data_IF_675977134110
#
_entry.id   IF_675977134110
#
_cell.length_a   1.000
_cell.length_b   1.000
_cell.length_c   1.000
_cell.angle_alpha   90.00
_cell.angle_beta   90.00
_cell.angle_gamma   90.00
#
_symmetry.space_group_name_H-M   'P 1'
#
loop_
_entity.id
_entity.type
_entity.pdbx_description
1 polymer ?
#
# COMPACT_ATOMS: atom_id res chain seq x y z
N UNK A 1 -13.76 -24.98 -28.75
CA UNK A 1 -13.13 -24.47 -27.17
C UNK A 1 -13.59 -23.46 -26.77
N UNK A 2 -14.41 -23.77 -25.42
CA UNK A 2 -14.91 -21.96 -24.58
C UNK A 2 -14.00 -20.94 -24.56
N UNK A 3 -14.10 -19.99 -25.13
CA UNK A 3 -13.33 -18.63 -25.42
C UNK A 3 -12.29 -18.27 -23.90
N UNK A 4 -13.03 -18.28 -23.24
CA UNK A 4 -13.31 -18.34 -21.74
C UNK A 4 -11.94 -19.25 -20.66
N UNK A 5 -12.11 -20.39 -21.30
CA UNK A 5 -11.03 -21.26 -20.74
C UNK A 5 -9.61 -21.23 -21.85
N UNK A 6 -9.84 -20.36 -22.81
CA UNK A 6 -8.66 -20.45 -23.73
C UNK A 6 -7.65 -19.18 -22.69
N UNK A 7 -8.56 -18.18 -22.61
CA UNK A 7 -8.09 -16.82 -22.09
C UNK A 7 -7.45 -17.60 -20.80
N UNK A 8 -7.86 -17.80 -19.79
CA UNK A 8 -7.25 -18.73 -18.71
C UNK A 8 -5.81 -19.14 -18.84
N UNK A 9 -6.09 -20.17 -19.80
CA UNK A 9 -4.88 -21.04 -20.42
C UNK A 9 -3.76 -20.49 -20.78
N UNK A 10 -3.80 -19.00 -21.19
CA UNK A 10 -3.05 -18.19 -21.97
C UNK A 10 -2.85 -17.48 -20.81
N UNK A 11 -3.25 -17.32 -20.11
CA UNK A 11 -2.96 -16.07 -18.69
C UNK A 11 -2.02 -16.71 -17.79
N UNK A 12 -2.23 -18.01 -17.38
CA UNK A 12 -1.43 -18.73 -16.94
C UNK A 12 0.07 -19.37 -17.59
N UNK A 13 -0.14 -19.81 -19.10
CA UNK A 13 0.94 -19.48 -19.76
C UNK A 13 1.94 -18.29 -19.73
N UNK A 14 1.40 -17.26 -19.72
CA UNK A 14 2.23 -16.15 -19.44
C UNK A 14 3.29 -16.12 -18.39
N UNK A 15 2.21 -16.16 -17.01
CA UNK A 15 2.47 -16.10 -15.76
C UNK A 15 3.59 -16.93 -15.43
N UNK A 16 3.39 -18.26 -16.18
CA UNK A 16 4.71 -18.86 -15.69
C UNK A 16 5.89 -19.34 -16.80
N UNK A 17 5.51 -18.64 -17.96
CA UNK A 17 6.38 -18.60 -18.59
C UNK A 17 6.84 -19.84 -19.46
N UNK A 18 5.93 -20.72 -19.37
CA UNK A 18 5.87 -22.07 -19.90
C UNK A 18 4.68 -23.03 -19.66
N UNK A 19 4.54 -23.49 -21.17
CA UNK A 19 3.37 -24.28 -21.31
C UNK A 19 3.26 -25.49 -19.87
N UNK A 20 4.05 -25.96 -19.70
CA UNK A 20 3.96 -27.68 -18.85
C UNK A 20 3.98 -27.25 -17.43
N UNK A 21 4.51 -25.79 -16.98
CA UNK A 21 4.53 -25.37 -15.30
C UNK A 21 2.87 -25.55 -15.41
N UNK A 22 2.05 -24.06 -16.10
CA UNK A 22 0.54 -23.97 -16.58
C UNK A 22 -0.10 -24.76 -16.59
N UNK A 23 0.09 -26.14 -17.75
CA UNK A 23 -0.27 -27.33 -17.55
C UNK A 23 -1.11 -28.06 -16.30
N UNK A 24 0.29 -27.88 -15.39
CA UNK A 24 0.56 -28.75 -13.85
C UNK A 24 -0.10 -28.42 -13.32
N UNK A 25 -0.30 -26.71 -13.43
CA UNK A 25 -1.03 -26.01 -11.97
C UNK A 25 -2.61 -25.87 -12.42
N UNK A 26 -3.16 -25.92 -13.57
CA UNK A 26 -4.73 -26.06 -14.12
C UNK A 26 -5.43 -27.51 -14.08
N UNK A 27 -4.08 -28.35 -13.71
CA UNK A 27 -4.66 -29.92 -13.89
C UNK A 27 -5.34 -30.19 -15.39
N UNK A 28 -4.09 -30.00 -16.05
CA UNK A 28 -4.75 -30.06 -18.06
C UNK A 28 -2.99 -30.38 -18.28
N UNK A 29 -3.10 -30.76 -19.43
CA UNK A 29 -2.04 -31.29 -20.59
C UNK A 29 -1.07 -30.35 -20.90
N UNK A 30 -0.20 -30.22 -21.54
CA UNK A 30 0.28 -29.25 -22.63
C UNK A 30 0.07 -29.00 -23.95
N UNK A 31 -0.57 -29.85 -23.95
CA UNK A 31 -0.88 -30.03 -25.61
C UNK A 31 -2.38 -29.13 -25.32
N UNK A 32 -3.03 -29.40 -24.41
CA UNK A 32 -4.11 -28.56 -24.30
C UNK A 32 -4.12 -27.16 -24.67
N UNK A 33 -3.27 -27.11 -23.64
CA UNK A 33 -2.89 -25.27 -23.24
C UNK A 33 -2.13 -24.45 -24.99
N UNK A 34 -1.36 -25.73 -25.41
CA UNK A 34 -0.69 -25.22 -26.77
C UNK A 34 -2.28 -25.13 -27.56
N UNK A 35 -3.14 -26.13 -28.06
CA UNK A 35 -4.45 -26.14 -28.95
C UNK A 35 -4.78 -24.88 -28.54
N UNK A 36 -5.49 -24.37 -26.53
CA UNK A 36 -6.27 -23.24 -26.19
C UNK A 36 -5.85 -21.91 -26.90
N UNK A 37 -4.18 -22.07 -27.17
CA UNK A 37 -3.59 -20.95 -27.19
C UNK A 37 -3.26 -20.19 -29.43
N UNK A 38 -3.15 -21.61 -29.91
CA UNK A 38 -3.28 -21.93 -30.66
C UNK A 38 -4.50 -21.22 -31.80
N UNK A 39 -5.79 -21.70 -31.06
CA UNK A 39 -6.83 -21.24 -31.56
C UNK A 39 -7.14 -19.42 -31.07
N UNK A 40 -6.84 -18.96 -30.22
CA UNK A 40 -6.55 -17.61 -29.58
C UNK A 40 -6.03 -16.64 -31.25
N UNK A 41 -4.73 -17.40 -31.56
CA UNK A 41 -3.74 -17.09 -31.77
C UNK A 41 -4.42 -17.06 -33.56
N UNK A 42 -4.91 -17.74 -34.20
CA UNK A 42 -5.67 -18.06 -35.10
C UNK A 42 -7.11 -16.84 -35.01
N UNK A 43 -7.56 -17.08 -34.05
CA UNK A 43 -9.14 -16.11 -34.57
C UNK A 43 -8.40 -14.63 -34.57
N UNK A 44 -7.09 -14.13 -33.67
CA UNK A 44 -6.68 -12.89 -33.88
C UNK A 44 -5.67 -12.44 -35.36
N UNK A 45 -5.87 -13.85 -35.75
CA UNK A 45 -4.52 -13.21 -36.72
C UNK A 45 -3.43 -12.95 -36.15
N UNK A 46 -2.60 -13.42 -34.96
CA UNK A 46 -1.71 -12.71 -34.78
C UNK A 46 -1.28 -14.08 -33.80
N UNK A 47 0.32 -14.13 -33.36
CA UNK A 47 1.07 -14.70 -32.65
C UNK A 47 1.13 -14.00 -31.01
N UNK A 48 0.98 -14.42 -30.28
CA UNK A 48 1.08 -14.22 -28.54
C UNK A 48 2.42 -14.71 -28.14
N UNK A 49 2.69 -15.89 -28.81
CA UNK A 49 3.84 -16.26 -28.05
C UNK A 49 5.14 -16.33 -29.47
N UNK A 50 6.43 -16.18 -29.08
CA UNK A 50 7.62 -16.39 -29.70
C UNK A 50 7.60 -17.82 -29.54
N UNK A 51 8.30 -18.45 -30.97
CA UNK A 51 8.57 -19.77 -30.50
C UNK A 51 9.96 -20.07 -30.78
N UNK A 52 10.30 -20.54 -29.56
CA UNK A 52 11.75 -20.37 -28.55
C UNK A 52 11.57 -21.68 -28.17
N UNK A 53 12.38 -22.89 -28.78
CA UNK A 53 12.57 -23.76 -28.14
C UNK A 53 13.33 -24.11 -26.20
N UNK A 54 13.57 -23.07 -25.97
CA UNK A 54 14.10 -22.89 -24.79
C UNK A 54 13.34 -21.63 -23.58
N UNK A 55 12.14 -20.88 -24.20
CA UNK A 55 11.35 -20.25 -23.05
C UNK A 55 10.11 -19.63 -24.59
N UNK A 56 9.27 -19.36 -23.39
CA UNK A 56 7.88 -18.98 -23.36
C UNK A 56 7.89 -17.55 -23.26
N UNK A 57 8.31 -16.60 -24.58
CA UNK A 57 7.92 -15.25 -24.49
C UNK A 57 6.78 -14.96 -24.97
N UNK A 58 6.31 -13.80 -24.69
CA UNK A 58 4.99 -12.77 -25.36
C UNK A 58 5.84 -12.33 -26.55
N UNK A 59 4.86 -12.00 -27.50
CA UNK A 59 5.43 -10.88 -28.18
C UNK A 59 4.56 -9.54 -28.12
N UNK A 60 4.69 -8.46 -28.76
CA UNK A 60 4.55 -7.16 -28.57
C UNK A 60 2.59 -7.57 -28.50
N UNK A 61 1.80 -8.11 -29.52
CA UNK A 61 0.59 -8.67 -29.41
C UNK A 61 0.17 -9.37 -28.26
N UNK A 62 0.99 -10.50 -27.95
CA UNK A 62 0.69 -11.25 -26.60
C UNK A 62 0.91 -10.41 -25.18
N UNK A 63 1.49 -9.55 -24.98
CA UNK A 63 1.70 -8.11 -24.02
C UNK A 63 0.28 -7.66 -23.77
N UNK A 64 -0.31 -6.91 -25.23
CA UNK A 64 -1.03 -6.34 -25.11
C UNK A 64 -2.66 -7.09 -24.82
N UNK A 65 -2.79 -8.19 -25.59
CA UNK A 65 -3.63 -9.09 -24.93
C UNK A 65 -4.01 -9.74 -23.61
N UNK A 66 -2.54 -10.06 -22.95
CA UNK A 66 -2.45 -10.40 -21.73
C UNK A 66 -3.18 -9.34 -20.75
N UNK A 67 -2.97 -8.04 -20.97
CA UNK A 67 -3.69 -6.82 -20.35
C UNK A 67 -5.15 -7.14 -19.97
N UNK A 68 -5.59 -6.92 -21.29
CA UNK A 68 -6.67 -7.37 -21.80
C UNK A 68 -7.88 -9.01 -21.22
N UNK A 69 -6.49 -9.91 -21.63
CA UNK A 69 -7.34 -11.44 -20.91
C UNK A 69 -7.80 -11.35 -19.48
N UNK A 70 -6.64 -10.37 -18.94
CA UNK A 70 -6.57 -10.87 -17.09
C UNK A 70 -7.74 -9.59 -16.64
N UNK A 71 -8.28 -8.87 -17.38
CA UNK A 71 -9.32 -7.54 -16.64
C UNK A 71 -10.21 -8.66 -17.43
N UNK A 72 -10.18 -9.41 -17.92
CA UNK A 72 -12.30 -9.90 -18.74
C UNK A 72 -12.29 -11.35 -17.75
N UNK A 73 -11.29 -12.08 -17.61
CA UNK A 73 -11.69 -12.89 -16.72
C UNK A 73 -11.70 -12.29 -14.92
N UNK A 74 -10.93 -11.41 -14.14
CA UNK A 74 -11.20 -10.84 -13.38
C UNK A 74 -12.34 -10.15 -13.37
N UNK A 75 -12.78 -9.76 -14.55
CA UNK A 75 -14.55 -9.06 -14.14
C UNK A 75 -15.14 -10.26 -13.79
N UNK A 76 -15.39 -11.11 -14.41
CA UNK A 76 -16.17 -12.53 -14.43
C UNK A 76 -16.24 -12.97 -13.37
N UNK A 77 -15.11 -13.43 -12.83
CA UNK A 77 -14.65 -13.43 -11.55
C UNK A 77 -15.15 -13.07 -10.15
N UNK A 78 -14.98 -11.18 -10.29
CA UNK A 78 -15.80 -10.52 -9.29
C UNK A 78 -17.48 -10.51 -9.72
N UNK A 79 -18.20 -10.56 -11.00
CA UNK A 79 -19.15 -10.56 -10.73
C UNK A 79 -19.81 -11.71 -10.36
N UNK A 80 -19.32 -13.25 -10.29
CA UNK A 80 -19.70 -14.63 -9.91
C UNK A 80 -19.50 -14.20 -8.43
N UNK A 81 -18.51 -13.60 -7.71
CA UNK A 81 -18.66 -12.85 -6.08
C UNK A 81 -19.49 -12.37 -5.70
N UNK A 82 -19.81 -11.26 -6.39
CA UNK A 82 -20.96 -10.30 -6.20
C UNK A 82 -22.29 -11.12 -6.31
N UNK A 83 -22.81 -11.73 -7.10
CA UNK A 83 -23.73 -12.40 -6.85
C UNK A 83 -23.56 -13.77 -5.76
N UNK A 84 -22.62 -14.05 -5.32
CA UNK A 84 -22.62 -14.96 -4.62
C UNK A 84 -23.05 -14.45 -3.16
N UNK A 85 -22.38 -13.32 -3.09
CA UNK A 85 -22.78 -12.13 -2.19
C UNK A 85 -24.17 -11.95 -1.91
N UNK A 86 -25.09 -11.36 -3.01
CA UNK A 86 -26.59 -11.43 -2.54
C UNK A 86 -27.06 -12.40 -2.26
N UNK A 87 -26.83 -13.81 -2.06
CA UNK A 87 -27.36 -14.95 -1.59
C UNK A 87 -26.91 -15.52 -0.41
N UNK A 88 -25.45 -15.40 0.34
CA UNK A 88 -24.84 -16.21 1.50
C UNK A 88 -24.10 -14.87 2.05
N UNK A 89 -24.17 -13.47 1.73
CA UNK A 89 -23.44 -12.87 2.82
C UNK A 89 -22.00 -12.67 1.84
N UNK A 90 -20.77 -11.97 2.97
CA UNK A 90 -19.74 -11.79 2.22
C UNK A 90 -18.65 -13.00 2.73
N UNK A 91 -18.11 -13.26 1.47
CA UNK A 91 -17.53 -14.54 1.99
C UNK A 91 -16.07 -14.51 0.85
N UNK A 92 -15.14 -15.49 1.04
CA UNK A 92 -13.78 -15.36 0.05
C UNK A 92 -12.45 -15.00 0.64
N UNK A 93 -11.63 -14.63 0.07
CA UNK A 93 -10.53 -13.96 0.01
C UNK A 93 -10.27 -12.64 0.22
N UNK A 94 -9.82 -11.66 0.85
CA UNK A 94 -9.57 -10.52 1.04
C UNK A 94 -7.87 -10.43 1.30
N UNK A 95 -7.15 -9.86 0.32
CA UNK A 95 -5.53 -9.45 0.39
C UNK A 95 -5.33 -8.17 0.14
N UNK A 96 -4.96 -7.80 1.59
CA UNK A 96 -4.33 -6.51 2.15
C UNK A 96 -2.85 -6.17 1.60
N UNK A 97 -2.16 -5.09 1.41
CA UNK A 97 -1.04 -4.81 1.64
C UNK A 97 -1.13 -3.64 2.69
N UNK A 98 -0.23 -3.37 3.15
CA UNK A 98 -0.12 -1.78 4.58
C UNK A 98 1.27 -2.00 5.05
N UNK A 99 1.47 -0.32 5.33
CA UNK A 99 2.97 0.22 6.22
C UNK A 99 2.83 -1.08 7.29
N UNK A 100 4.40 -1.33 7.10
CA UNK A 100 4.34 -1.83 8.46
C UNK A 100 4.20 -1.48 10.23
N UNK A 101 4.91 -0.37 9.90
CA UNK A 101 4.02 0.87 11.82
C UNK A 101 2.66 0.90 11.12
N UNK A 102 2.13 0.93 10.55
CA UNK A 102 0.65 1.05 10.40
C UNK A 102 -0.17 -0.42 10.83
N UNK A 103 0.21 -1.43 9.96
CA UNK A 103 -0.34 -2.79 10.30
C UNK A 103 0.01 -3.10 12.10
N UNK A 104 0.94 -2.64 12.61
CA UNK A 104 1.43 -2.93 14.14
C UNK A 104 0.39 -2.13 14.80
N UNK A 105 0.33 -0.81 14.52
CA UNK A 105 -0.85 0.19 15.04
C UNK A 105 -2.21 -0.19 15.45
N UNK A 106 -2.54 -0.69 14.30
CA UNK A 106 -3.90 -1.01 14.48
C UNK A 106 -4.43 -2.18 13.66
N UNK A 107 -3.81 -3.11 12.56
CA UNK A 107 -4.93 -4.30 12.30
C UNK A 107 -4.82 -5.08 12.98
N UNK A 108 -3.66 -5.10 14.12
CA UNK A 108 -4.19 -6.37 15.00
C UNK A 108 -5.47 -6.35 15.81
N UNK A 109 -6.46 -5.25 16.39
CA UNK A 109 -7.58 -4.70 16.34
C UNK A 109 -8.56 -4.47 15.18
N UNK A 110 -8.26 -4.02 14.66
CA UNK A 110 -9.20 -3.98 13.02
C UNK A 110 -9.30 -5.46 12.57
N UNK A 111 -8.54 -6.34 12.70
CA UNK A 111 -8.43 -7.49 12.00
C UNK A 111 -9.39 -8.31 12.88
N UNK A 112 -8.71 -7.95 14.05
CA UNK A 112 -9.72 -9.32 15.06
C UNK A 112 -11.60 -8.86 15.35
N UNK A 113 -11.55 -7.53 15.01
CA UNK A 113 -12.78 -6.93 14.97
C UNK A 113 -13.81 -7.50 13.47
N UNK A 114 -12.78 -7.37 12.64
CA UNK A 114 -13.53 -7.10 11.05
C UNK A 114 -14.22 -9.07 10.89
N UNK A 115 -13.01 -9.96 11.47
CA UNK A 115 -13.07 -11.16 11.05
C UNK A 115 -14.20 -11.94 12.05
N UNK A 116 -14.48 -11.12 13.38
CA UNK A 116 -15.87 -11.57 14.39
C UNK A 116 -17.09 -10.95 13.38
N UNK A 117 -17.04 -9.57 12.84
CA UNK A 117 -18.23 -9.43 11.95
C UNK A 117 -18.24 -10.09 10.67
N UNK A 118 -17.59 -10.58 9.58
CA UNK A 118 -17.74 -11.29 8.87
C UNK A 118 -17.02 -12.47 9.43
N UNK A 119 -17.24 -13.77 9.40
CA UNK A 119 -16.85 -14.76 9.81
C UNK A 119 -16.48 -15.97 8.42
N UNK A 120 -17.43 -15.51 7.64
CA UNK A 120 -16.84 -16.69 6.09
C UNK A 120 -15.71 -15.62 5.46
N UNK A 121 -14.92 -14.77 5.83
CA UNK A 121 -14.21 -14.06 4.99
C UNK A 121 -12.78 -14.88 5.73
N UNK A 122 -11.77 -14.94 4.70
CA UNK A 122 -10.31 -14.63 4.83
C UNK A 122 -9.36 -14.04 5.00
N UNK A 123 -8.79 -13.46 5.82
CA UNK A 123 -7.93 -11.79 5.63
C UNK A 123 -6.34 -12.36 5.31
N UNK A 124 -5.70 -11.98 4.13
CA UNK A 124 -4.36 -11.50 4.29
C UNK A 124 -3.63 -10.63 3.93
N UNK A 125 -2.80 -10.89 5.30
CA UNK A 125 -2.18 -9.13 5.33
C UNK A 125 -0.36 -9.38 4.63
N UNK A 126 -0.11 -8.66 3.96
CA UNK A 126 1.43 -8.37 4.08
C UNK A 126 1.62 -6.99 4.44
N UNK A 127 2.46 -7.08 4.86
CA UNK A 127 3.43 -6.34 5.52
C UNK A 127 4.33 -5.31 5.21
N UNK A 128 3.94 -4.48 4.42
CA UNK A 128 5.53 -3.78 3.42
C UNK A 128 5.46 -2.68 3.12
N UNK A 129 6.22 -1.82 3.01
CA UNK A 129 6.48 -0.39 3.17
C UNK A 129 6.82 -0.01 1.45
N UNK A 130 7.32 -0.78 0.57
CA UNK A 130 7.38 -0.79 -0.22
C UNK A 130 6.14 -0.50 -1.19
N UNK A 131 6.25 0.18 -2.53
CA UNK A 131 5.11 0.40 -3.30
C UNK A 131 5.22 -0.62 -4.38
N UNK A 132 3.82 -1.60 -4.48
CA UNK A 132 3.54 -2.34 -4.76
C UNK A 132 2.97 -2.57 -6.01
N UNK A 133 3.19 -3.01 -7.49
CA UNK A 133 1.70 -3.25 -8.29
C UNK A 133 0.90 -4.27 -7.64
N UNK A 134 -0.13 -3.61 -7.39
CA UNK A 134 -1.22 -4.65 -7.07
C UNK A 134 -2.42 -5.04 -7.72
N UNK A 135 -2.43 -4.76 -9.21
CA UNK A 135 -3.05 -5.92 -10.04
C UNK A 135 -1.68 -7.12 -10.06
N UNK A 136 -0.54 -6.49 -10.73
CA UNK A 136 0.21 -7.51 -11.03
C UNK A 136 0.52 -8.50 -9.64
N UNK A 137 0.64 -7.89 -8.26
CA UNK A 137 0.64 -8.56 -7.25
C UNK A 137 -0.91 -9.59 -6.62
N UNK A 138 -1.43 -8.97 -7.04
CA UNK A 138 -2.87 -9.80 -7.00
C UNK A 138 -3.15 -9.23 -5.15
N UNK A 139 -3.40 -7.77 -5.25
CA UNK A 139 -3.75 -7.50 -3.91
C UNK A 139 -5.28 -6.69 -4.61
N UNK A 140 -6.42 -6.98 -3.32
CA UNK A 140 -7.54 -6.52 -3.49
C UNK A 140 -7.72 -4.71 -2.69
N UNK A 141 -6.34 -4.43 -2.22
CA UNK A 141 -6.47 -3.19 -1.63
C UNK A 141 -5.25 -3.28 -0.64
N UNK A 142 -4.49 -1.82 -0.84
CA UNK A 142 -3.40 -1.08 -0.02
C UNK A 142 -3.58 0.15 0.61
N UNK A 143 -3.38 -0.48 2.02
CA UNK A 143 -3.57 1.07 3.03
C UNK A 143 -1.92 1.76 2.38
N UNK A 144 -1.89 2.82 2.42
CA UNK A 144 -1.43 3.70 1.88
C UNK A 144 -1.19 5.07 2.76
N UNK A 145 0.08 5.68 2.67
CA UNK A 145 -0.09 7.21 3.22
C UNK A 145 0.51 7.72 1.94
N UNK A 146 0.62 8.99 1.45
CA UNK A 146 0.69 9.57 0.28
C UNK A 146 -0.40 10.23 -0.56
N UNK A 147 0.40 10.57 -1.81
CA UNK A 147 -0.43 11.42 -2.65
C UNK A 147 -2.16 10.65 -3.06
N UNK A 148 -3.28 11.22 -3.34
CA UNK A 148 -4.31 10.67 -3.42
C UNK A 148 -4.48 10.07 -5.36
N UNK A 149 -4.11 11.03 -5.50
CA UNK A 149 -3.54 10.87 -7.26
C UNK A 149 -2.75 9.91 -8.08
N UNK A 150 -3.57 8.61 -8.12
CA UNK A 150 -2.53 7.72 -8.52
C UNK A 150 -3.37 7.21 -9.99
N UNK A 151 -2.41 7.12 -11.15
CA UNK A 151 -3.32 6.50 -12.70
C UNK A 151 -3.45 5.27 -12.47
N UNK A 152 -4.90 4.83 -12.65
CA UNK A 152 -4.89 3.36 -12.76
C UNK A 152 -5.99 2.98 -11.17
N UNK A 153 -5.74 3.55 -10.22
CA UNK A 153 -6.08 3.32 -8.73
C UNK A 153 -7.11 3.94 -8.43
N UNK A 154 -7.88 3.82 -7.18
CA UNK A 154 -9.21 4.63 -6.35
C UNK A 154 -8.33 4.77 -5.41
N UNK A 155 -7.83 5.74 -4.91
CA UNK A 155 -7.75 6.51 -3.51
C UNK A 155 -9.18 7.21 -2.80
N UNK A 156 -9.27 6.02 -1.63
CA UNK A 156 -10.50 6.74 -0.81
C UNK A 156 -9.80 6.78 0.78
N UNK A 157 -9.98 7.90 1.27
CA UNK A 157 -9.97 8.25 2.85
C UNK A 157 -10.05 7.58 3.37
N UNK A 158 -9.38 7.07 4.57
CA UNK A 158 -9.94 6.51 5.93
C UNK A 158 -9.47 7.34 6.86
N UNK A 159 -8.55 7.88 6.91
CA UNK A 159 -8.13 8.83 8.22
C UNK A 159 -7.31 9.93 7.63
N UNK A 160 -6.97 10.66 8.87
CA UNK A 160 -5.89 11.63 8.43
C UNK A 160 -4.65 10.91 8.94
N UNK A 161 -3.74 12.03 8.60
CA UNK A 161 -2.44 11.66 8.58
C UNK A 161 -1.50 12.84 8.90
N UNK A 162 -1.36 13.35 10.73
CA UNK A 162 -0.73 14.45 11.34
C UNK A 162 0.89 13.94 11.39
N UNK A 163 1.89 14.57 10.70
CA UNK A 163 3.25 14.94 10.72
C UNK A 163 3.66 15.90 11.71
N UNK A 164 4.77 15.42 12.68
CA UNK A 164 5.31 16.46 13.60
C UNK A 164 6.25 16.16 13.34
N UNK A 165 7.40 16.83 14.70
CA UNK A 165 8.89 16.63 14.98
C UNK A 165 8.65 15.86 16.65
N UNK A 166 9.47 14.98 16.68
CA UNK A 166 9.51 14.37 18.30
C UNK A 166 11.24 14.25 18.60
N UNK A 167 11.60 14.34 19.98
CA UNK A 167 12.26 13.82 20.42
C UNK A 167 11.97 12.69 21.96
N UNK A 168 13.06 12.51 22.28
CA UNK A 168 13.12 11.97 23.54
C UNK A 168 13.80 13.37 24.48
N UNK A 169 13.50 13.09 26.11
CA UNK A 169 13.54 14.24 27.05
C UNK A 169 15.46 13.78 26.96
N UNK A 170 15.85 13.18 27.27
CA UNK A 170 17.21 12.89 27.09
C UNK A 170 18.11 13.13 25.66
N UNK A 171 17.53 13.50 24.78
CA UNK A 171 18.41 14.30 23.76
C UNK A 171 18.24 15.89 23.81
N UNK A 172 16.86 16.02 24.57
CA UNK A 172 16.17 17.26 24.37
C UNK A 172 16.96 18.27 25.54
N UNK A 173 17.20 17.65 26.53
CA UNK A 173 18.41 17.71 27.94
C UNK A 173 19.39 18.38 27.31
N UNK A 174 20.15 17.71 26.38
CA UNK A 174 21.47 17.86 25.83
C UNK A 174 21.71 18.92 24.90
N UNK A 175 20.58 19.29 23.96
CA UNK A 175 20.39 20.49 23.00
C UNK A 175 18.93 21.57 23.58
N UNK A 176 19.53 22.12 24.63
CA UNK A 176 18.67 23.03 25.61
C UNK A 176 18.01 24.11 24.60
N UNK A 177 18.82 24.49 23.41
CA UNK A 177 18.21 25.39 22.50
C UNK A 177 16.80 25.24 22.13
N UNK A 178 15.85 26.28 22.02
CA UNK A 178 14.67 26.16 21.48
C UNK A 178 14.84 25.73 19.98
N UNK A 179 13.66 24.74 19.50
CA UNK A 179 14.37 23.99 17.72
C UNK A 179 12.89 25.24 17.21
N UNK A 180 13.30 25.58 16.77
CA UNK A 180 12.90 26.65 15.30
C UNK A 180 13.02 26.02 14.16
N UNK A 181 12.35 26.53 12.95
CA UNK A 181 12.86 26.37 11.53
C UNK A 181 14.53 26.49 11.08
N UNK A 182 14.99 27.59 11.74
CA UNK A 182 16.39 27.99 11.48
C UNK A 182 17.42 27.27 11.89
N UNK A 183 17.19 26.51 13.02
CA UNK A 183 18.16 25.91 13.47
C UNK A 183 17.82 24.22 13.48
N UNK A 184 17.30 23.48 12.67
CA UNK A 184 16.73 22.48 12.27
C UNK A 184 17.85 22.02 12.00
N UNK A 185 18.58 22.64 10.76
CA UNK A 185 20.13 21.66 10.49
C UNK A 185 20.98 21.51 11.40
N UNK A 186 21.20 22.17 12.47
CA UNK A 186 22.36 22.07 13.50
C UNK A 186 22.10 20.49 14.14
N UNK A 187 20.94 20.12 13.97
CA UNK A 187 20.15 18.78 15.16
C UNK A 187 20.83 17.90 14.40
N UNK A 188 20.79 16.60 15.14
CA UNK A 188 20.76 15.10 14.56
C UNK A 188 19.67 14.35 13.99
N UNK A 189 19.34 14.21 13.03
CA UNK A 189 18.06 13.77 12.51
C UNK A 189 17.99 11.80 12.02
N UNK A 190 16.86 11.32 12.05
CA UNK A 190 16.81 10.16 12.27
C UNK A 190 15.66 9.88 11.04
N UNK A 191 15.98 9.95 9.79
CA UNK A 191 15.66 9.59 8.37
C UNK A 191 15.03 8.49 7.87
N UNK A 192 13.74 8.65 7.43
CA UNK A 192 12.80 7.71 6.70
C UNK A 192 13.60 7.67 5.71
N UNK A 193 14.02 6.73 5.02
CA UNK A 193 14.69 6.38 3.39
C UNK A 193 13.49 5.59 3.04
N UNK A 194 12.88 6.17 2.08
CA UNK A 194 12.31 5.49 1.01
C UNK A 194 12.06 6.46 -0.53
N UNK A 195 12.64 5.14 -1.39
CA UNK A 195 12.32 5.91 -2.60
C UNK A 195 11.80 6.68 -3.52
N UNK A 196 10.80 6.83 -2.71
CA UNK A 196 9.71 8.05 -3.55
C UNK A 196 9.67 9.40 -2.58
N UNK A 197 10.63 9.52 -1.43
CA UNK A 197 10.67 9.89 -0.51
C UNK A 197 11.94 11.14 -0.80
N UNK A 198 13.12 10.31 -2.00
CA UNK A 198 14.41 11.40 -1.97
C UNK A 198 14.25 12.91 -2.42
N UNK A 199 12.93 13.25 -2.68
CA UNK A 199 12.82 14.59 -3.24
C UNK A 199 12.01 15.35 -2.52
N UNK A 200 11.70 15.12 -1.04
CA UNK A 200 10.93 16.42 -0.39
C UNK A 200 11.44 17.39 0.52
N UNK A 201 11.09 18.97 0.12
CA UNK A 201 10.93 20.14 0.90
C UNK A 201 10.01 19.82 2.36
N UNK A 202 10.30 19.90 3.60
CA UNK A 202 9.32 20.01 4.20
C UNK A 202 8.56 21.40 4.60
N UNK A 203 7.75 21.63 4.66
CA UNK A 203 6.70 22.71 4.81
C UNK A 203 6.35 23.06 6.04
N UNK A 204 6.76 24.34 6.88
CA UNK A 204 6.41 24.44 7.87
C UNK A 204 5.37 25.77 7.90
N UNK A 205 4.12 25.75 8.51
CA UNK A 205 3.52 26.66 8.31
C UNK A 205 3.82 27.43 9.91
N UNK A 206 3.73 29.13 9.81
CA UNK A 206 3.70 29.82 11.50
C UNK A 206 2.79 30.94 10.92
N UNK A 207 1.94 31.53 11.99
CA UNK A 207 0.80 32.62 11.51
C UNK A 207 0.24 32.41 10.20
N UNK A 208 0.15 31.04 9.22
CA UNK A 208 -0.41 31.15 8.14
C UNK A 208 0.99 31.69 6.88
N UNK A 209 2.31 31.61 7.32
CA UNK A 209 2.93 31.78 6.33
C UNK A 209 3.89 30.25 5.75
N UNK A 210 4.03 29.82 4.37
CA UNK A 210 4.49 28.74 4.45
C UNK A 210 6.05 29.11 4.09
N UNK A 211 6.77 28.31 5.18
CA UNK A 211 8.44 28.38 5.11
C UNK A 211 8.58 26.89 4.29
N UNK A 212 9.59 27.10 3.58
CA UNK A 212 10.15 25.51 2.58
C UNK A 212 11.56 25.21 3.77
N UNK A 213 11.73 24.57 4.27
CA UNK A 213 12.82 23.60 4.95
C UNK A 213 13.80 23.02 3.94
N UNK A 214 14.85 22.88 3.75
CA UNK A 214 15.90 21.84 2.90
C UNK A 214 15.59 20.69 4.48
N UNK A 215 15.71 19.36 3.14
CA UNK A 215 16.14 18.02 4.06
C UNK A 215 17.18 18.03 4.82
N UNK A 216 17.25 18.07 5.75
CA UNK A 216 18.29 17.75 7.08
C UNK A 216 19.49 16.79 6.34
N UNK A 217 20.49 17.84 6.24
CA UNK A 217 21.35 16.74 6.00
C UNK A 217 22.68 16.48 6.66
N UNK A 218 22.02 16.96 8.22
CA UNK A 218 22.60 15.92 9.25
C UNK A 218 21.98 14.22 9.80
N UNK A 219 21.72 13.27 9.09
CA UNK A 219 21.33 12.18 9.08
C UNK A 219 22.42 11.40 9.96
N UNK A 220 21.89 11.36 11.52
CA UNK A 220 22.69 10.08 12.60
C UNK A 220 22.32 9.02 11.46
N UNK A 221 20.89 8.51 11.71
CA UNK A 221 20.09 7.20 10.66
C UNK A 221 19.67 7.38 9.85
N UNK A 222 19.50 6.66 8.44
CA UNK A 222 18.98 6.72 7.68
C UNK A 222 18.45 5.10 7.66
N UNK A 223 16.91 4.71 7.66
CA UNK A 223 16.65 3.80 7.47
C UNK A 223 15.12 3.73 6.69
N UNK A 224 14.68 2.85 5.83
CA UNK A 224 13.81 2.20 5.35
C UNK A 224 12.85 1.63 6.35
N UNK A 225 13.01 1.06 7.61
CA UNK A 225 12.46 0.71 8.48
C UNK A 225 12.39 1.41 9.72
N UNK A 226 11.09 2.07 9.73
CA UNK A 226 10.64 3.00 10.32
C UNK A 226 10.81 2.46 12.33
N UNK A 227 10.94 1.51 12.51
CA UNK A 227 11.25 0.88 14.16
C UNK A 227 12.25 1.15 14.56
N UNK A 228 13.64 0.68 13.99
CA UNK A 228 14.67 1.16 14.10
C UNK A 228 15.03 2.52 14.34
N UNK A 229 14.17 3.70 13.59
CA UNK A 229 14.30 5.05 13.53
C UNK A 229 13.73 5.44 14.78
N UNK A 230 12.00 4.61 15.59
CA UNK A 230 11.84 4.87 16.49
C UNK A 230 12.05 4.34 17.98
N UNK A 231 12.82 3.32 17.51
CA UNK A 231 14.18 2.73 18.41
C UNK A 231 14.71 4.01 18.96
N UNK A 232 15.85 4.17 17.91
CA UNK A 232 16.89 5.80 18.20
C UNK A 232 16.08 7.13 18.98
N UNK A 233 15.02 7.30 18.28
CA UNK A 233 14.69 8.65 18.71
C UNK A 233 14.24 8.38 20.29
N UNK A 234 13.45 6.86 20.89
CA UNK A 234 13.33 6.78 22.36
C UNK A 234 14.70 6.55 22.75
N UNK A 235 15.99 6.16 22.37
CA UNK A 235 17.55 6.11 22.54
C UNK A 235 17.95 7.70 23.05
N UNK A 236 17.34 8.31 22.71
CA UNK A 236 17.68 9.76 22.51
C UNK A 236 18.89 10.27 21.67
N UNK A 237 18.66 9.65 20.63
CA UNK A 237 19.59 9.69 18.78
C UNK A 237 19.60 11.18 18.35
N UNK A 238 18.20 11.27 18.19
CA UNK A 238 17.60 12.73 17.48
C UNK A 238 16.86 12.93 17.17
N UNK A 239 16.44 13.98 16.37
CA UNK A 239 14.78 14.19 16.27
C UNK A 239 14.36 13.40 14.90
N UNK A 240 12.88 12.88 15.23
CA UNK A 240 12.47 12.16 13.89
C UNK A 240 11.30 13.07 13.53
N UNK A 241 11.20 12.81 12.52
CA UNK A 241 9.90 13.51 11.84
C UNK A 241 9.01 11.94 11.57
N UNK A 242 7.82 12.13 12.23
CA UNK A 242 6.66 10.99 12.52
C UNK A 242 5.21 11.28 12.21
N UNK A 243 4.54 10.45 11.78
CA UNK A 243 3.11 10.57 11.99
C UNK A 243 2.70 10.28 13.48
N UNK A 244 1.50 11.39 13.83
CA UNK A 244 1.39 11.41 15.11
C UNK A 244 0.47 9.88 15.84
N UNK A 245 -0.27 9.09 14.74
CA UNK A 245 -0.36 7.98 15.72
C UNK A 245 0.49 7.03 15.76
N UNK A 246 1.35 6.86 15.35
CA UNK A 246 2.85 6.38 15.09
C UNK A 246 3.68 5.98 16.54
N UNK A 247 3.16 7.44 17.80
CA UNK A 247 4.03 8.06 18.38
C UNK A 247 3.47 7.77 19.67
N UNK A 248 1.63 7.67 19.74
CA UNK A 248 1.04 8.09 20.69
C UNK A 248 0.87 7.75 22.25
N UNK A 249 1.05 6.70 22.14
CA UNK A 249 1.99 5.63 22.93
C UNK A 249 3.10 6.81 24.22
N UNK A 250 3.89 6.57 23.14
CA UNK A 250 5.51 7.46 23.75
C UNK A 250 5.67 8.85 24.03
N UNK A 251 4.35 9.39 23.43
CA UNK A 251 3.90 11.03 23.93
C UNK A 251 3.36 11.09 25.54
N UNK A 252 2.27 9.88 25.48
CA UNK A 252 1.21 9.52 26.87
C UNK A 252 2.09 9.62 27.83
N UNK A 253 2.91 8.55 27.69
CA UNK A 253 4.24 8.30 28.68
C UNK A 253 5.22 9.31 28.83
N UNK A 254 5.59 10.29 28.40
CA UNK A 254 6.76 11.17 28.49
C UNK A 254 7.73 10.59 27.37
N UNK A 255 8.18 9.38 27.00
CA UNK A 255 9.47 9.06 26.34
C UNK A 255 9.90 9.30 25.32
N UNK A 256 8.69 9.99 24.87
CA UNK A 256 8.85 11.56 23.60
C UNK A 256 8.01 12.64 23.98
N UNK A 257 8.76 13.79 23.21
CA UNK A 257 7.89 15.14 23.30
C UNK A 257 8.01 15.56 21.98
N UNK A 258 7.18 16.21 21.53
CA UNK A 258 6.26 17.23 20.63
C UNK A 258 7.42 18.32 20.49
N UNK A 259 7.95 18.30 19.82
CA UNK A 259 8.70 19.83 19.23
C UNK A 259 8.58 20.58 18.06
N UNK A 260 8.70 21.85 18.28
CA UNK A 260 7.73 23.18 17.59
C UNK A 260 6.21 22.65 17.12
N UNK A 261 6.12 23.01 18.55
CA UNK A 261 4.54 23.07 18.60
C UNK A 261 3.77 24.81 18.25
N UNK A 262 4.18 25.54 17.91
CA UNK A 262 3.60 26.58 17.60
C UNK A 262 3.47 26.36 16.06
N UNK A 263 4.14 25.19 15.50
CA UNK A 263 4.04 25.16 14.18
C UNK A 263 4.08 24.05 13.77
N UNK A 264 2.87 23.98 12.53
CA UNK A 264 2.35 22.99 11.61
C UNK A 264 3.64 22.60 10.73
N UNK A 265 3.46 20.99 10.78
CA UNK A 265 4.82 20.83 9.11
C UNK A 265 3.35 19.93 8.20
N UNK A 266 3.72 20.20 7.49
CA UNK A 266 2.91 20.26 5.84
C UNK A 266 3.55 18.60 5.73
N UNK A 267 2.74 17.50 5.52
CA UNK A 267 3.08 16.04 5.55
C UNK A 267 3.16 15.70 3.95
N UNK A 268 4.12 16.95 3.41
CA UNK A 268 4.19 16.85 1.56
C UNK A 268 4.49 15.47 1.01
N UNK A 269 5.33 14.49 1.73
CA UNK A 269 5.71 13.40 1.36
C UNK A 269 4.57 12.20 1.33
N UNK A 270 4.25 11.98 2.65
CA UNK A 270 3.44 11.52 3.52
C UNK A 270 1.99 11.61 3.12
N UNK A 271 1.75 12.71 2.54
CA UNK A 271 0.46 13.31 2.40
C UNK A 271 -0.72 13.34 3.58
N UNK A 272 -1.36 14.08 3.72
CA UNK A 272 -2.15 14.70 4.87
C UNK A 272 -3.52 13.54 4.94
N UNK A 273 -3.71 12.48 4.72
CA UNK A 273 -4.33 11.03 4.69
C UNK A 273 -3.91 9.90 4.42
N UNK A 274 -4.30 8.84 4.98
CA UNK A 274 -4.20 7.59 5.50
C UNK A 274 -5.41 6.91 4.61
N UNK A 275 -4.70 6.55 3.28
CA UNK A 275 -5.81 5.80 2.32
C UNK A 275 -5.92 4.38 2.00
N UNK A 276 -7.17 4.40 1.89
CA UNK A 276 -7.16 2.85 1.15
C UNK A 276 -7.47 2.92 -0.20
N UNK A 277 -6.46 2.25 -1.30
CA UNK A 277 -6.07 2.28 -2.22
C UNK A 277 -6.65 1.07 -3.24
N UNK A 278 -7.13 0.64 -4.07
CA UNK A 278 -7.34 -0.40 -5.26
C UNK A 278 -7.60 -0.15 -6.42
N UNK A 279 -7.58 -0.89 -7.62
CA UNK A 279 -7.37 -0.90 -9.00
C UNK A 279 -8.93 -0.16 -9.27
N UNK A 280 -8.81 0.93 -10.56
CA UNK A 280 -10.28 1.37 -10.62
C UNK A 280 -11.04 0.78 -11.34
N UNK A 281 -9.99 -0.09 -12.17
CA UNK A 281 -11.19 -1.46 -13.38
C UNK A 281 -11.90 -2.23 -11.71
N UNK A 282 -11.52 -2.21 -10.62
CA UNK A 282 -11.83 -3.37 -9.98
C UNK A 282 -13.19 -2.31 -8.97
N UNK A 283 -14.29 -2.35 -9.33
CA UNK A 283 -15.37 -1.58 -8.33
C UNK A 283 -14.79 -2.49 -6.97
N UNK A 284 -14.51 -1.21 -6.11
CA UNK A 284 -14.79 -2.13 -4.40
C UNK A 284 -15.81 -3.71 -4.23
N UNK A 285 -15.26 -4.40 -4.48
CA UNK A 285 -16.16 -5.51 -4.25
C UNK A 285 -16.98 -5.38 -2.78
N UNK A 286 -18.21 -6.17 -2.36
CA UNK A 286 -18.19 -6.17 -1.29
C UNK A 286 -17.72 -5.91 -0.31
N UNK A 287 -16.49 -6.75 0.13
CA UNK A 287 -15.53 -7.18 0.98
C UNK A 287 -14.80 -6.04 1.00
N UNK A 288 -14.03 -5.80 -0.16
CA UNK A 288 -13.00 -4.10 -0.31
C UNK A 288 -13.67 -3.64 0.76
N UNK A 289 -15.14 -2.83 0.22
CA UNK A 289 -15.86 -2.20 0.61
C UNK A 289 -16.26 -1.73 2.37
N UNK A 290 -16.61 -2.89 2.33
CA UNK A 290 -16.79 -3.50 4.23
C UNK A 290 -15.70 -3.10 4.86
N UNK A 291 -14.35 -3.49 4.80
CA UNK A 291 -13.24 -3.51 5.31
C UNK A 291 -12.51 -2.28 4.98
N UNK A 292 -13.17 -1.06 4.31
CA UNK A 292 -12.88 0.11 4.31
C UNK A 292 -13.53 0.80 5.08
N UNK A 293 -14.99 0.65 4.79
CA UNK A 293 -16.26 1.44 6.23
C UNK A 293 -15.72 0.76 7.81
N UNK A 294 -15.14 -0.27 7.83
CA UNK A 294 -15.13 -1.15 9.27
C UNK A 294 -13.53 -0.26 9.30
N UNK A 295 -12.66 0.02 8.73
CA UNK A 295 -11.30 0.87 9.36
C UNK A 295 -11.53 1.90 9.10
N UNK A 296 -12.23 3.24 8.53
CA UNK A 296 -12.96 4.13 8.75
C UNK A 296 -13.51 4.19 10.13
N UNK A 297 -14.61 3.56 10.42
CA UNK A 297 -14.93 3.47 11.56
C UNK A 297 -14.11 3.44 13.13
N UNK A 298 -13.47 2.87 12.52
CA UNK A 298 -12.35 2.17 13.91
C UNK A 298 -11.03 3.38 13.93
N UNK A 299 -10.47 4.16 12.97
CA UNK A 299 -9.87 5.43 12.83
C UNK A 299 -10.57 6.17 13.83
N UNK A 300 -11.69 6.53 13.21
CA UNK A 300 -12.36 7.92 13.52
C UNK A 300 -12.95 7.82 15.44
N UNK A 301 -13.21 6.43 15.86
CA UNK A 301 -12.96 5.88 17.51
C UNK A 301 -11.76 6.83 18.06
N UNK A 302 -10.82 6.40 17.16
CA UNK A 302 -9.69 6.85 17.84
C UNK A 302 -9.15 9.14 17.31
N UNK A 303 -9.76 9.22 16.79
CA UNK A 303 -9.57 10.63 16.48
C UNK A 303 -8.65 10.85 15.28
N UNK A 304 -8.53 9.71 14.17
CA UNK A 304 -8.21 10.42 13.16
C UNK A 304 -8.88 9.75 12.14
N UNK A 305 -10.27 10.71 12.34
CA UNK A 305 -11.10 10.44 10.83
C UNK A 305 -11.12 11.78 10.27
N UNK A 306 -10.49 12.99 11.13
CA UNK A 306 -10.54 14.51 10.37
C UNK A 306 -11.87 14.96 9.97
N UNK A 307 -12.85 15.06 10.76
CA UNK A 307 -13.73 15.73 11.05
C UNK A 307 -13.33 17.48 11.08
N UNK A 308 -14.01 17.89 9.88
CA UNK A 308 -13.51 19.10 9.21
C UNK A 308 -13.77 20.15 10.57
#
# INVERSE_FOLDING_TARGET
MDKLSALGMFVATAEHGSFSRAAEQLGKTPSALTKAVSHLEAELGSRLFERSTRRTVLTEAGRLYLETARQVLQRLHEVGEEIGQLQHGLHGNLRITAPLAFGRAFLDEVCAGFLADYPQLTVHIDLCDAFVDLVESGYDLALREGPSDLPGLIARRVGRNRIFICASPAYLARNPEPLTPYNLNRHDWLLYQHSALDKHLWFVEHDGQRMTLDHPQKARLRSDNYDLLLAAALAGTGLLHTPEWSVGPYLADGRLRRVMTDYEIDPDAFGPNILAVYPSHRRATGKVQAFIDFLAAFLAKRGLDGAL
#
